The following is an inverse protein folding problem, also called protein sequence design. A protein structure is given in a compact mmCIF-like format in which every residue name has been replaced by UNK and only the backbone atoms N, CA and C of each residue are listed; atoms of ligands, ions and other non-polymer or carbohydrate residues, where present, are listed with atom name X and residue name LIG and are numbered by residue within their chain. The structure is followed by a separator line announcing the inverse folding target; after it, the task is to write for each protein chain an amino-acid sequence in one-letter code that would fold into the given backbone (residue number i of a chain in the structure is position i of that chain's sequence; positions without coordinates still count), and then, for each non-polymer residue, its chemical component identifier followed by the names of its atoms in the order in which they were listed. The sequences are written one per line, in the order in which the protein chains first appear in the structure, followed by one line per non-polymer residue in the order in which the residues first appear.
data_IF_335403038150
#
_entry.id   IF_335403038150
#
_cell.length_a   1.000
_cell.length_b   1.000
_cell.length_c   1.000
_cell.angle_alpha   90.00
_cell.angle_beta   90.00
_cell.angle_gamma   90.00
#
_symmetry.space_group_name_H-M   'P 1'
#
loop_
_entity.id
_entity.type
_entity.pdbx_description
1 polymer ?
#
# COMPACT_ATOMS: atom_id res chain seq x y z
N UNK A 1 -6.94 -8.96 2.21
CA UNK A 1 -6.53 -8.78 3.18
C UNK A 1 -8.64 -8.53 4.31
N UNK A 2 -8.12 -8.00 5.03
CA UNK A 2 -10.52 -7.31 5.77
C UNK A 2 -9.98 -6.37 5.08
N UNK A 3 -11.33 -6.59 4.22
CA UNK A 3 -13.02 -7.71 4.81
C UNK A 3 -12.79 -8.79 3.78
N UNK A 4 -11.95 -8.69 2.49
CA UNK A 4 -11.73 -9.99 1.69
C UNK A 4 -10.82 -11.22 2.23
N UNK A 5 -10.70 -11.41 3.72
CA UNK A 5 -9.75 -12.46 3.81
C UNK A 5 -10.80 -13.90 3.21
N UNK A 6 -9.59 -15.04 3.09
CA UNK A 6 -10.50 -16.04 2.73
C UNK A 6 -10.81 -16.24 1.01
N UNK A 7 -10.83 -15.22 0.45
CA UNK A 7 -10.97 -14.87 -0.85
C UNK A 7 -10.20 -14.81 -1.69
N UNK A 8 -9.84 -14.82 -3.05
CA UNK A 8 -8.86 -14.58 -3.70
C UNK A 8 -8.67 -13.18 -3.81
N UNK A 9 -7.37 -13.02 -3.88
CA UNK A 9 -6.91 -11.90 -3.52
C UNK A 9 -7.11 -10.45 -5.16
N UNK A 10 -6.99 -9.37 -5.07
CA UNK A 10 -7.29 -8.33 -5.97
C UNK A 10 -6.02 -7.45 -5.98
N UNK A 11 -5.59 -6.61 -6.77
CA UNK A 11 -5.20 -5.60 -6.87
C UNK A 11 -5.58 -3.86 -6.13
N UNK A 12 -7.17 -4.08 -6.69
CA UNK A 12 -7.72 -3.06 -6.46
C UNK A 12 -8.43 -3.13 -4.69
N UNK A 13 -7.71 -4.25 -4.39
CA UNK A 13 -7.42 -4.17 -2.20
C UNK A 13 -6.30 -3.08 -1.80
N UNK A 14 -5.50 -2.95 -2.68
CA UNK A 14 -4.67 -2.12 -2.37
C UNK A 14 -4.55 -1.02 -1.26
N UNK A 15 -5.60 -0.30 -1.03
CA UNK A 15 -6.42 0.09 0.24
C UNK A 15 -6.01 -0.21 1.71
N UNK A 16 -6.64 -1.45 1.50
CA UNK A 16 -6.39 -2.01 2.74
C UNK A 16 -5.29 -2.20 3.49
N UNK A 17 -4.41 -2.34 2.45
CA UNK A 17 -3.12 -2.60 2.77
C UNK A 17 -2.31 -1.54 3.13
N UNK A 18 -2.59 -0.31 2.53
CA UNK A 18 -2.06 0.89 2.47
C UNK A 18 -2.46 1.35 4.33
N UNK A 19 -3.98 1.24 4.32
CA UNK A 19 -4.50 1.75 5.68
C UNK A 19 -3.71 1.00 6.73
N UNK A 20 -3.90 -0.31 6.61
CA UNK A 20 -3.28 -0.95 7.56
C UNK A 20 -1.71 -0.76 8.13
N UNK A 21 -1.18 -0.44 7.03
CA UNK A 21 0.32 0.17 7.13
C UNK A 21 0.36 0.80 7.64
N UNK A 22 -0.40 2.27 8.04
CA UNK A 22 -0.43 3.67 8.05
C UNK A 22 -0.60 3.32 9.31
N UNK A 23 -1.81 2.56 10.12
CA UNK A 23 -1.76 2.44 11.21
C UNK A 23 -0.91 1.33 12.05
N UNK A 24 -0.12 0.65 11.88
CA UNK A 24 0.60 0.35 12.29
C UNK A 24 1.95 1.36 12.48
N UNK A 25 2.30 1.84 11.96
CA UNK A 25 3.25 2.76 11.44
C UNK A 25 3.10 4.23 12.32
N UNK A 26 1.90 4.64 12.86
CA UNK A 26 1.41 5.27 13.19
C UNK A 26 1.25 7.14 12.40
N UNK A 27 1.27 7.09 11.26
CA UNK A 27 1.32 8.00 9.86
C UNK A 27 0.29 8.10 8.92
N UNK A 28 0.23 8.94 8.34
CA UNK A 28 -0.72 9.28 7.85
C UNK A 28 -1.11 7.86 6.17
N UNK A 29 -2.16 7.92 5.64
CA UNK A 29 -2.25 7.21 4.83
C UNK A 29 -1.66 7.28 3.33
N UNK A 30 -1.65 8.69 2.79
CA UNK A 30 -1.18 9.68 1.75
C UNK A 30 0.18 9.13 2.10
N UNK A 31 0.79 9.46 2.97
CA UNK A 31 2.72 9.45 3.50
C UNK A 31 2.74 8.21 3.05
N UNK A 32 2.06 6.76 3.30
CA UNK A 32 2.39 5.23 2.77
C UNK A 32 2.26 5.43 1.15
N UNK A 33 1.82 5.94 0.22
CA UNK A 33 0.97 6.13 -0.79
C UNK A 33 2.23 6.79 -1.69
N UNK A 34 2.44 7.85 -1.57
CA UNK A 34 3.82 8.46 -1.24
C UNK A 34 5.34 8.10 -1.66
N UNK A 35 5.12 7.38 -0.13
CA UNK A 35 6.54 6.83 -0.07
C UNK A 35 6.90 5.47 -0.73
N UNK A 36 5.76 4.90 -0.82
CA UNK A 36 5.62 4.16 -1.70
C UNK A 36 5.93 3.73 -3.02
N UNK A 37 5.40 4.55 -3.33
CA UNK A 37 5.10 5.02 -5.07
C UNK A 37 6.35 5.81 -5.69
N UNK A 38 7.03 6.57 -4.67
CA UNK A 38 8.36 7.43 -4.88
C UNK A 38 9.83 6.08 -5.11
N UNK A 39 9.70 5.24 -4.11
CA UNK A 39 10.45 4.40 -3.86
C UNK A 39 10.19 3.10 -5.25
N UNK A 40 9.19 2.70 -5.29
CA UNK A 40 9.08 1.93 -6.83
C UNK A 40 9.62 3.08 -7.95
N UNK A 41 9.15 3.82 -8.36
CA UNK A 41 9.80 5.09 -9.25
C UNK A 41 11.11 4.71 -9.25
N UNK A 42 11.70 4.89 -7.92
CA UNK A 42 13.42 4.96 -7.66
C UNK A 42 14.09 3.69 -8.69
N UNK A 43 13.48 2.66 -8.46
CA UNK A 43 13.55 1.01 -8.26
C UNK A 43 13.24 0.82 -9.69
N UNK A 44 12.61 0.92 -9.97
CA UNK A 44 11.82 0.31 -11.21
C UNK A 44 12.03 1.13 -12.73
N UNK A 45 11.57 2.57 -12.59
CA UNK A 45 11.20 3.08 -13.57
C UNK A 45 12.22 4.25 -13.98
N UNK A 46 13.01 4.65 -12.85
CA UNK A 46 14.04 5.27 -13.41
C UNK A 46 15.42 4.26 -13.93
N UNK A 47 15.51 4.76 -15.58
CA UNK A 47 17.11 3.79 -16.05
C UNK A 47 18.33 5.25 -15.45
#
# INVERSE_FOLDING_TARGET
PVPYRGQRNSALNLRYIVQKIASIKGVEYDKVVDVTYNNAKRIFLKR
#
